data_IF_423409028313
#
_entry.id   IF_423409028313
#
_cell.length_a   1.000
_cell.length_b   1.000
_cell.length_c   1.000
_cell.angle_alpha   90.00
_cell.angle_beta   90.00
_cell.angle_gamma   90.00
#
_symmetry.space_group_name_H-M   'P 1'
#
loop_
_entity.id
_entity.type
_entity.pdbx_description
1 polymer ?
#
# COMPACT_ATOMS: atom_id res chain seq x y z
N UNK A 1 43.66 -4.37 -32.78
CA UNK A 1 43.04 -2.85 -32.01
C UNK A 1 41.32 -2.74 -32.52
N UNK A 2 40.25 -3.33 -31.47
CA UNK A 2 39.21 -3.55 -32.00
C UNK A 2 38.81 -2.14 -30.91
N UNK A 3 38.41 -1.25 -31.43
CA UNK A 3 37.61 -0.54 -30.83
C UNK A 3 35.89 -0.70 -31.44
N UNK A 4 35.19 -1.62 -30.19
CA UNK A 4 33.54 -1.74 -30.16
C UNK A 4 33.32 -0.11 -29.94
N UNK A 5 32.59 0.44 -30.48
CA UNK A 5 31.65 1.68 -30.19
C UNK A 5 30.26 1.35 -29.47
N UNK A 6 30.00 1.70 -28.14
CA UNK A 6 29.35 1.11 -28.01
C UNK A 6 27.94 2.33 -27.92
N UNK A 7 27.22 2.65 -28.57
CA UNK A 7 25.84 3.15 -28.68
C UNK A 7 25.15 3.60 -27.27
N UNK A 8 25.22 5.18 -27.15
CA UNK A 8 24.85 5.22 -26.12
C UNK A 8 23.38 5.12 -25.56
N UNK A 9 22.87 4.80 -24.97
CA UNK A 9 21.22 4.57 -24.51
C UNK A 9 20.87 5.62 -24.14
N UNK A 10 21.27 6.89 -23.60
CA UNK A 10 20.56 8.16 -23.69
C UNK A 10 19.75 8.52 -24.37
N UNK A 11 19.16 8.41 -25.76
CA UNK A 11 18.16 8.59 -26.47
C UNK A 11 16.76 7.45 -25.93
N UNK A 12 16.59 6.91 -25.08
CA UNK A 12 15.94 6.18 -24.75
C UNK A 12 15.74 6.22 -23.07
N UNK A 13 16.55 6.67 -22.24
CA UNK A 13 16.01 6.91 -21.28
C UNK A 13 15.26 8.29 -20.83
N UNK A 14 13.89 8.19 -20.77
CA UNK A 14 12.96 9.19 -20.54
C UNK A 14 13.13 9.18 -18.71
N UNK A 15 13.17 10.82 -18.65
CA UNK A 15 12.99 10.88 -17.05
C UNK A 15 12.03 10.79 -16.48
N UNK A 16 12.38 9.69 -15.43
CA UNK A 16 11.62 9.40 -14.48
C UNK A 16 11.18 10.22 -13.77
N UNK A 17 9.82 10.25 -13.85
CA UNK A 17 9.24 11.63 -12.53
C UNK A 17 9.91 11.21 -10.73
N UNK A 18 10.71 12.16 -10.61
CA UNK A 18 11.43 12.04 -9.78
C UNK A 18 10.50 12.17 -8.19
N UNK A 19 9.70 10.85 -7.65
CA UNK A 19 9.03 10.79 -6.71
C UNK A 19 10.63 11.35 -5.74
N UNK A 20 10.11 12.75 -4.53
CA UNK A 20 10.89 13.33 -3.96
C UNK A 20 11.32 11.86 -3.33
N UNK A 21 13.04 11.89 -3.37
CA UNK A 21 13.54 11.14 -2.33
C UNK A 21 12.90 11.17 -0.87
N UNK A 22 13.02 9.49 -0.25
CA UNK A 22 12.39 10.07 1.39
C UNK A 22 13.76 10.57 2.21
N UNK A 23 12.95 11.44 3.08
CA UNK A 23 13.99 11.94 4.05
C UNK A 23 12.86 11.63 5.25
N UNK A 24 13.02 11.75 6.47
CA UNK A 24 12.41 11.84 7.89
C UNK A 24 11.28 12.99 7.64
N UNK A 25 12.72 14.17 7.73
CA UNK A 25 11.77 15.66 6.96
C UNK A 25 10.62 15.91 6.61
N UNK A 26 10.72 16.01 5.04
CA UNK A 26 10.07 15.56 4.01
C UNK A 26 8.72 14.63 4.54
N UNK A 27 9.26 13.49 5.00
CA UNK A 27 7.86 12.29 5.37
C UNK A 27 6.90 13.03 6.92
N UNK A 28 7.26 13.56 7.81
CA UNK A 28 7.10 14.35 9.00
C UNK A 28 6.18 15.20 8.46
N UNK A 29 6.88 16.34 7.43
CA UNK A 29 5.91 17.60 6.89
C UNK A 29 4.43 16.97 6.41
N UNK A 30 4.12 15.85 4.97
CA UNK A 30 3.78 15.41 4.91
C UNK A 30 2.33 14.65 5.88
N UNK A 31 3.26 13.69 6.47
CA UNK A 31 2.25 13.08 7.35
C UNK A 31 1.25 14.56 8.49
N UNK A 32 2.33 15.34 8.85
CA UNK A 32 1.76 16.23 9.77
C UNK A 32 0.14 16.72 8.72
N UNK A 33 -0.02 17.52 7.51
CA UNK A 33 -0.53 18.10 6.30
C UNK A 33 -1.70 16.84 6.61
N UNK A 34 -1.36 15.80 5.88
CA UNK A 34 -2.64 14.66 5.85
C UNK A 34 -3.22 14.51 7.65
N UNK A 35 -2.46 14.52 8.26
CA UNK A 35 -3.40 14.39 9.79
C UNK A 35 -4.63 15.71 9.79
N UNK A 36 -3.72 16.97 9.54
CA UNK A 36 -4.74 18.47 9.48
C UNK A 36 -6.23 18.08 8.59
N UNK A 37 -5.64 17.71 7.25
CA UNK A 37 -6.57 17.78 6.21
C UNK A 37 -7.65 17.00 6.10
N UNK A 38 -7.46 15.45 7.10
CA UNK A 38 -8.28 14.47 6.96
C UNK A 38 -8.88 14.58 8.43
N UNK A 39 -8.34 15.15 9.44
CA UNK A 39 -9.12 15.33 11.17
C UNK A 39 -8.58 14.06 11.36
N UNK A 40 -7.08 13.59 11.41
CA UNK A 40 -7.37 12.58 11.49
C UNK A 40 -6.76 12.12 13.05
N UNK A 41 -6.74 11.11 14.20
CA UNK A 41 -5.51 11.46 15.36
C UNK A 41 -4.62 11.07 15.31
N UNK A 42 -3.90 12.12 16.27
CA UNK A 42 -2.40 12.07 16.28
C UNK A 42 -2.12 10.67 16.49
N UNK A 43 -2.54 9.90 17.36
CA UNK A 43 -2.39 8.45 17.81
C UNK A 43 -2.10 7.49 16.25
N UNK A 44 -3.24 7.71 15.29
CA UNK A 44 -2.99 6.84 13.98
C UNK A 44 -1.30 6.27 13.72
N UNK A 45 -0.23 7.54 13.56
CA UNK A 45 0.62 7.14 13.56
C UNK A 45 1.93 5.96 14.29
N UNK A 46 0.77 6.14 15.10
CA UNK A 46 1.71 4.72 15.90
C UNK A 46 0.79 3.62 15.58
N UNK A 47 0.04 3.21 14.93
CA UNK A 47 -1.09 2.10 14.59
C UNK A 47 -0.20 1.05 13.86
N UNK A 48 0.36 -0.05 14.21
CA UNK A 48 1.09 -0.92 13.73
C UNK A 48 0.80 -1.25 11.90
N UNK A 49 -0.81 -1.35 11.97
CA UNK A 49 -0.88 -1.57 10.28
C UNK A 49 -0.60 -0.30 9.84
N UNK A 50 -0.85 0.30 10.18
CA UNK A 50 -0.37 2.07 9.52
C UNK A 50 1.05 1.91 8.72
N UNK A 51 1.90 1.29 10.10
CA UNK A 51 3.54 1.15 10.07
C UNK A 51 3.48 0.32 8.98
N UNK A 52 2.95 -0.85 8.94
CA UNK A 52 3.02 -1.71 8.06
C UNK A 52 2.33 -1.85 6.85
N UNK A 53 1.39 -0.59 6.56
CA UNK A 53 1.30 -0.14 5.44
C UNK A 53 2.36 1.14 4.03
N UNK A 54 2.42 1.56 5.45
CA UNK A 54 4.20 2.27 4.43
C UNK A 54 5.16 1.17 4.37
N UNK A 55 5.83 0.52 5.23
CA UNK A 55 6.86 -0.39 4.90
C UNK A 55 6.15 -1.25 3.47
N UNK A 56 4.94 -1.54 3.66
CA UNK A 56 4.58 -2.19 2.21
C UNK A 56 5.11 -1.57 1.07
N UNK A 57 4.32 -0.39 1.11
CA UNK A 57 4.12 1.18 0.10
C UNK A 57 5.75 1.45 -0.30
N UNK A 58 7.06 1.37 0.60
CA UNK A 58 8.16 2.10 0.26
C UNK A 58 9.27 0.84 -0.33
N UNK A 59 8.58 0.02 0.07
CA UNK A 59 9.39 -1.73 -1.27
C UNK A 59 8.62 -1.54 -2.55
N UNK A 60 7.49 -0.53 -2.95
CA UNK A 60 6.76 -0.99 -4.00
C UNK A 60 8.27 -0.16 -4.90
N UNK A 61 8.50 -1.41 -6.50
CA UNK A 61 9.07 -0.94 -7.41
C UNK A 61 8.73 0.18 -8.40
N UNK A 62 7.46 0.87 -7.90
CA UNK A 62 6.68 1.82 -8.87
C UNK A 62 5.68 2.19 -8.26
N UNK A 63 4.66 3.17 -8.53
CA UNK A 63 3.61 3.63 -7.82
C UNK A 63 2.65 2.54 -7.16
N UNK A 64 2.63 2.83 -5.70
CA UNK A 64 1.32 2.32 -5.07
C UNK A 64 0.10 2.86 -5.89
N UNK A 65 -0.61 1.88 -5.81
CA UNK A 65 -2.23 2.05 -6.77
C UNK A 65 -3.07 1.88 -5.34
N UNK A 66 -3.61 3.23 -5.01
CA UNK A 66 -4.49 3.65 -3.82
C UNK A 66 -5.74 3.33 -4.55
N UNK A 67 -6.56 1.69 -3.87
CA UNK A 67 -7.96 1.63 -3.98
C UNK A 67 -9.32 2.80 -4.08
N UNK A 68 -9.98 2.83 -4.44
CA UNK A 68 -10.47 3.82 -5.15
C UNK A 68 -12.39 3.49 -3.91
N UNK A 69 -13.48 3.90 -3.09
CA UNK A 69 -13.84 3.92 -2.72
C UNK A 69 -14.81 2.86 -2.69
N UNK A 70 -14.89 2.31 -4.33
CA UNK A 70 -16.20 1.43 -4.49
C UNK A 70 -15.09 0.10 -4.46
N UNK A 71 -14.05 -0.02 -4.69
CA UNK A 71 -13.36 -1.47 -4.52
C UNK A 71 -12.72 -1.49 -3.05
N UNK A 72 -12.79 -0.27 -2.27
CA UNK A 72 -12.52 -1.00 -0.76
C UNK A 72 -13.91 -1.09 -0.33
N UNK A 73 -15.23 -0.55 -0.31
CA UNK A 73 -16.37 -1.15 0.11
C UNK A 73 -16.07 -2.30 -0.27
N UNK A 74 -16.13 -2.90 -1.63
CA UNK A 74 -16.55 -4.03 -1.93
C UNK A 74 -15.80 -5.33 -1.19
N UNK A 75 -14.04 -4.82 -1.28
CA UNK A 75 -13.67 -5.31 -0.12
C UNK A 75 -13.76 -5.80 1.10
N UNK A 76 -14.13 -5.12 1.75
CA UNK A 76 -14.94 -4.92 3.11
C UNK A 76 -15.94 -6.11 3.11
N UNK A 77 -16.40 -5.86 2.40
CA UNK A 77 -17.97 -6.65 1.82
C UNK A 77 -18.05 -8.13 2.16
N UNK A 78 -16.54 -7.98 1.37
CA UNK A 78 -16.68 -9.50 0.85
C UNK A 78 -15.69 -10.20 1.80
N UNK A 79 -14.71 -9.67 2.44
CA UNK A 79 -14.25 -9.79 3.78
C UNK A 79 -15.09 -10.55 5.03
N UNK A 80 -16.09 -9.92 5.09
CA UNK A 80 -16.78 -9.78 6.23
C UNK A 80 -17.64 -11.07 5.72
N UNK A 81 -18.44 -11.12 4.02
CA UNK A 81 -18.72 -12.55 3.95
C UNK A 81 -17.76 -13.74 4.07
N UNK A 82 -16.72 -13.96 3.86
CA UNK A 82 -16.16 -14.80 3.64
C UNK A 82 -15.69 -15.24 5.33
N UNK A 83 -15.58 -14.23 6.00
CA UNK A 83 -15.74 -14.76 7.65
C UNK A 83 -16.78 -15.44 7.81
N UNK A 84 -18.35 -14.68 7.44
CA UNK A 84 -19.39 -15.53 7.89
C UNK A 84 -19.68 -16.83 7.40
N UNK A 85 -19.27 -17.07 5.82
CA UNK A 85 -19.34 -18.47 5.37
C UNK A 85 -17.66 -19.41 6.12
N UNK A 86 -17.00 -18.81 6.51
CA UNK A 86 -15.92 -19.80 7.12
C UNK A 86 -16.70 -20.37 8.58
N UNK A 87 -17.29 -19.43 9.67
CA UNK A 87 -17.51 -19.51 10.52
C UNK A 87 -19.00 -20.35 10.62
N UNK A 88 -19.56 -20.52 9.50
CA UNK A 88 -20.63 -21.37 9.19
C UNK A 88 -20.37 -23.22 8.81
N UNK A 89 -18.91 -22.69 8.27
CA UNK A 89 -18.55 -24.19 7.87
C UNK A 89 -17.99 -24.75 9.24
N UNK A 90 -17.35 -24.10 10.06
CA UNK A 90 -16.73 -24.39 10.86
C UNK A 90 -18.00 -25.37 12.22
N UNK A 91 -18.86 -24.31 12.42
CA UNK A 91 -20.33 -24.33 13.12
C UNK A 91 -20.81 -25.74 12.54
N UNK A 92 -21.27 -26.24 10.92
CA UNK A 92 -21.79 -27.53 10.42
C UNK A 92 -21.02 -28.34 10.96
N UNK A 93 -19.70 -28.39 10.70
CA UNK A 93 -18.98 -29.57 11.06
C UNK A 93 -18.74 -30.15 12.77
N UNK A 94 -19.17 -28.90 14.02
CA UNK A 94 -19.66 -28.75 15.05
C UNK A 94 -20.48 -29.77 15.33
N UNK A 95 -21.73 -29.39 14.54
CA UNK A 95 -22.85 -29.73 14.66
C UNK A 95 -23.14 -31.16 14.52
N UNK A 96 -22.39 -31.44 13.33
CA UNK A 96 -22.12 -32.74 13.23
C UNK A 96 -21.69 -33.74 13.72
N UNK A 97 -20.85 -33.37 14.23
CA UNK A 97 -20.12 -34.36 15.36
C UNK A 97 -20.70 -35.17 16.87
N UNK A 98 -21.48 -34.25 16.39
CA UNK A 98 -22.59 -34.56 18.28
C UNK A 98 -24.41 -34.56 17.63
#
# INVERSE_FOLDING_TARGET
>A
AASSTQHSLDNHLVPRDQVPHYSESAFWDVSIQWLIETNQPIHILQNPVFQQMIILASHANHSVKIPTLKQTQQSIINLFKSNLHELHKQLQICCSIL
#
